data_IF_017072892168
#
_entry.id   IF_017072892168
#
_cell.length_a   1.000
_cell.length_b   1.000
_cell.length_c   1.000
_cell.angle_alpha   90.00
_cell.angle_beta   90.00
_cell.angle_gamma   90.00
#
_symmetry.space_group_name_H-M   'P 1'
#
loop_
_entity.id
_entity.type
_entity.pdbx_description
1 polymer ?
#
# COMPACT_ATOMS: atom_id res chain seq x y z
N UNK A 1 -15.73 0.93 -2.27
CA UNK A 1 -15.71 0.75 -0.53
C UNK A 1 -14.20 1.26 -0.42
N UNK A 2 -13.95 2.21 0.28
CA UNK A 2 -12.83 2.79 0.67
C UNK A 2 -13.09 2.69 2.54
N UNK A 3 -14.01 2.55 2.78
CA UNK A 3 -14.63 2.44 4.41
C UNK A 3 -13.27 2.13 5.22
N UNK A 4 -13.36 0.60 5.06
CA UNK A 4 -12.40 0.34 6.19
C UNK A 4 -10.81 1.18 6.07
N UNK A 5 -10.26 1.51 5.34
CA UNK A 5 -8.64 2.67 5.46
C UNK A 5 -9.30 3.79 5.75
N UNK A 6 -10.43 4.46 5.71
CA UNK A 6 -11.20 5.43 6.02
C UNK A 6 -11.18 5.42 7.90
N UNK A 7 -11.84 4.45 8.19
CA UNK A 7 -11.80 4.22 9.68
C UNK A 7 -10.31 4.09 10.27
N UNK A 8 -9.41 3.43 9.12
CA UNK A 8 -8.02 2.90 10.04
C UNK A 8 -6.83 4.36 10.07
N UNK A 9 -7.46 4.83 9.12
CA UNK A 9 -6.73 6.42 9.03
C UNK A 9 -7.56 7.47 10.17
N UNK A 10 -8.82 7.08 10.53
CA UNK A 10 -9.23 8.65 11.12
C UNK A 10 -8.66 7.77 13.02
N UNK A 11 -8.64 5.96 13.46
CA UNK A 11 -8.30 5.79 14.15
C UNK A 11 -6.97 5.80 15.05
N UNK A 12 -6.17 6.05 13.63
CA UNK A 12 -4.67 6.20 13.93
C UNK A 12 -4.42 7.77 14.05
N UNK A 13 -5.65 8.51 14.38
CA UNK A 13 -5.15 10.21 14.00
C UNK A 13 -4.45 11.02 12.80
N UNK A 14 -4.46 10.17 11.51
CA UNK A 14 -3.63 10.52 10.46
C UNK A 14 -4.32 10.60 9.53
N UNK A 15 -3.97 11.42 8.67
CA UNK A 15 -4.66 11.89 7.27
C UNK A 15 -4.68 10.80 5.93
N UNK A 16 -5.63 10.25 5.45
CA UNK A 16 -5.53 9.54 4.20
C UNK A 16 -3.74 9.62 3.25
N UNK A 17 -3.43 10.87 3.03
CA UNK A 17 -2.56 11.54 2.63
C UNK A 17 -1.36 11.19 3.25
N UNK A 18 -1.16 10.61 4.04
CA UNK A 18 -0.19 10.53 5.32
C UNK A 18 -0.44 8.89 5.05
N UNK A 19 -1.02 8.00 4.33
CA UNK A 19 -1.51 6.62 4.20
C UNK A 19 -0.72 5.95 3.67
N UNK A 20 -0.24 5.09 3.59
CA UNK A 20 -0.08 3.99 2.27
C UNK A 20 -0.50 2.54 2.94
N UNK A 21 -1.41 2.31 2.19
CA UNK A 21 -2.18 1.14 2.17
C UNK A 21 -0.66 -0.29 1.63
N UNK A 22 -0.91 -1.30 2.19
CA UNK A 22 -0.08 -2.78 1.72
C UNK A 22 -1.01 -3.42 1.38
N UNK A 23 -1.47 -4.25 0.10
CA UNK A 23 -2.89 -5.12 -0.19
C UNK A 23 -2.04 -5.65 -1.00
N UNK A 24 -2.67 -7.14 -1.25
CA UNK A 24 -2.75 -8.08 -1.90
C UNK A 24 -3.83 -8.99 -3.00
N UNK A 25 -5.12 -7.73 -3.06
CA UNK A 25 -5.98 -8.38 -3.60
C UNK A 25 -6.60 -6.95 -4.58
N UNK A 26 -6.92 -7.51 -5.77
CA UNK A 26 -7.69 -6.20 -6.46
C UNK A 26 -8.47 -6.06 -5.84
N UNK A 27 -9.48 -6.04 -5.13
CA UNK A 27 -10.93 -5.38 -4.19
C UNK A 27 -10.45 -4.57 -3.36
N UNK A 28 -9.22 -4.78 -2.45
CA UNK A 28 -8.38 -4.02 -1.64
C UNK A 28 -7.94 -2.48 -2.37
N UNK A 29 -7.13 -3.35 -2.95
CA UNK A 29 -6.45 -2.35 -4.37
C UNK A 29 -7.52 -0.94 -4.45
N UNK A 30 -8.93 -1.31 -5.04
CA UNK A 30 -10.05 -0.30 -5.89
C UNK A 30 -10.16 0.52 -4.85
N UNK A 31 -10.32 -0.38 -3.52
CA UNK A 31 -11.49 0.02 -2.46
C UNK A 31 -10.25 1.55 -2.08
N UNK A 32 -9.10 0.90 -1.83
CA UNK A 32 -7.68 2.24 -1.25
C UNK A 32 -7.52 3.23 -1.90
N UNK A 33 -7.59 2.86 -3.37
CA UNK A 33 -7.66 4.21 -4.24
C UNK A 33 -8.65 4.89 -5.03
N UNK A 34 -9.97 4.56 -4.33
CA UNK A 34 -11.10 5.13 -4.47
C UNK A 34 -11.24 6.92 -4.06
N UNK A 35 -9.95 6.41 -2.54
CA UNK A 35 -9.81 8.11 -1.75
C UNK A 35 -8.53 8.85 -1.95
N UNK A 36 -7.69 8.26 -2.93
CA UNK A 36 -6.58 8.97 -3.60
C UNK A 36 -5.47 8.52 -2.50
N UNK A 37 -5.71 7.12 -1.75
CA UNK A 37 -4.70 6.95 -0.77
C UNK A 37 -3.73 6.22 -1.67
N UNK A 38 -2.31 6.14 -1.62
CA UNK A 38 -1.58 5.29 -2.23
C UNK A 38 -1.31 3.94 -1.98
N UNK A 39 -1.48 3.09 -2.34
CA UNK A 39 -1.40 1.65 -2.51
C UNK A 39 -0.23 0.92 -3.17
N UNK A 40 0.36 0.05 -2.42
CA UNK A 40 1.61 -1.05 -2.58
C UNK A 40 1.19 -2.51 -2.46
N UNK A 41 1.36 -2.81 -3.60
CA UNK A 41 1.11 -4.36 -3.91
C UNK A 41 1.66 -5.07 -3.24
N UNK A 42 1.25 -6.47 -2.45
CA UNK A 42 1.96 -7.33 -2.56
C UNK A 42 1.88 -9.00 -3.33
N UNK A 43 2.45 -9.55 -4.10
CA UNK A 43 2.51 -10.57 -4.88
C UNK A 43 2.24 -11.73 -4.08
N UNK A 44 2.02 -11.90 -2.70
CA UNK A 44 1.61 -13.16 -1.92
C UNK A 44 0.30 -13.99 -2.20
N UNK A 45 -0.80 -13.43 -2.79
CA UNK A 45 -2.22 -13.87 -3.55
C UNK A 45 -2.32 -13.99 -4.81
N UNK A 46 -1.82 -12.84 -5.51
CA UNK A 46 -1.90 -12.55 -7.07
C UNK A 46 -0.57 -12.51 -7.54
N UNK A 47 -0.89 -12.41 -8.86
CA UNK A 47 0.38 -12.13 -9.54
C UNK A 47 0.54 -10.52 -9.53
N UNK A 48 1.94 -10.57 -9.91
CA UNK A 48 2.45 -8.90 -9.79
C UNK A 48 1.60 -8.24 -10.94
N UNK A 49 1.33 -8.62 -11.76
CA UNK A 49 0.83 -8.44 -13.48
C UNK A 49 -0.47 -7.98 -12.57
N UNK A 50 -1.47 -8.55 -12.22
CA UNK A 50 -2.66 -8.55 -12.00
C UNK A 50 -3.08 -7.15 -10.78
N UNK A 51 -2.17 -6.94 -10.14
CA UNK A 51 -1.86 -6.03 -9.07
C UNK A 51 -1.54 -4.42 -9.56
N UNK A 52 -0.74 -4.85 -10.88
CA UNK A 52 -0.66 -3.56 -11.57
C UNK A 52 -1.55 -3.13 -12.15
N UNK A 53 -2.47 -4.17 -12.82
CA UNK A 53 -3.64 -4.04 -13.50
C UNK A 53 -4.90 -3.10 -12.83
N UNK A 54 -4.75 -3.80 -11.36
CA UNK A 54 -5.79 -2.93 -10.55
C UNK A 54 -4.99 -1.62 -10.04
N UNK A 55 -4.19 -1.07 -10.76
CA UNK A 55 -3.31 0.24 -10.30
C UNK A 55 -2.57 0.55 -9.06
N UNK A 56 -1.67 -0.74 -8.48
CA UNK A 56 -0.52 -0.33 -7.50
C UNK A 56 0.01 0.83 -8.08
N UNK A 57 0.52 1.16 -6.74
CA UNK A 57 2.33 2.51 -7.61
C UNK A 57 3.36 1.27 -7.65
N UNK A 58 3.39 0.41 -7.03
CA UNK A 58 4.49 -0.65 -6.98
C UNK A 58 4.21 -2.08 -6.48
N UNK A 59 4.75 -2.93 -6.68
CA UNK A 59 4.65 -4.26 -5.94
C UNK A 59 6.15 -4.53 -5.88
N UNK A 60 5.85 -5.54 -4.21
CA UNK A 60 6.89 -6.25 -3.61
C UNK A 60 6.49 -7.98 -4.12
N UNK A 61 7.72 -8.50 -4.67
CA UNK A 61 7.33 -9.97 -4.34
C UNK A 61 6.98 -10.63 -2.64
N UNK A 62 7.52 -9.85 -1.32
CA UNK A 62 7.10 -10.14 -0.49
C UNK A 62 7.09 -9.19 0.77
N UNK A 63 6.38 -8.88 2.00
CA UNK A 63 6.87 -8.43 2.90
C UNK A 63 8.05 -8.37 2.97
N UNK A 64 8.66 -8.78 3.03
CA UNK A 64 10.25 -9.38 3.78
C UNK A 64 11.04 -7.98 2.83
N UNK A 65 10.50 -7.89 1.42
CA UNK A 65 11.17 -6.97 0.82
C UNK A 65 11.02 -5.39 0.92
N UNK A 66 10.43 -5.29 2.22
CA UNK A 66 9.53 -3.83 2.21
C UNK A 66 10.44 -3.45 3.72
N UNK A 67 11.68 -2.44 2.86
CA UNK A 67 12.49 -2.04 4.03
C UNK A 67 11.62 -0.13 4.58
N UNK A 68 11.60 -0.14 5.70
CA UNK A 68 11.45 1.22 6.46
C UNK A 68 12.46 1.54 6.99
N UNK A 69 12.94 3.06 6.49
CA UNK A 69 13.78 4.14 6.77
C UNK A 69 13.67 4.79 7.76
N UNK A 70 13.85 5.50 8.95
CA UNK A 70 14.12 6.98 9.56
C UNK A 70 14.63 7.53 8.89
N UNK A 71 14.32 8.79 8.42
CA UNK A 71 15.15 9.83 7.74
C UNK A 71 15.36 11.17 8.30
N UNK A 72 14.42 11.00 9.67
CA UNK A 72 14.82 12.48 10.52
C UNK A 72 13.43 13.54 10.89
N UNK A 73 13.08 13.55 9.68
CA UNK A 73 11.69 13.88 8.74
C UNK A 73 10.56 13.18 8.27
N UNK A 74 10.47 11.87 8.63
CA UNK A 74 9.51 11.33 8.07
C UNK A 74 10.27 9.56 7.84
N UNK A 75 9.49 9.02 7.14
CA UNK A 75 10.19 7.37 6.35
C UNK A 75 10.35 7.63 4.80
N UNK A 76 10.96 6.90 4.61
CA UNK A 76 11.81 6.19 3.63
C UNK A 76 11.19 4.65 3.27
N UNK A 77 10.02 4.38 2.25
CA UNK A 77 10.21 3.04 2.01
C UNK A 77 10.86 2.03 0.76
N UNK A 78 11.48 1.38 0.36
CA UNK A 78 12.10 0.73 -0.46
C UNK A 78 11.99 -0.97 -0.81
N UNK A 79 11.70 -0.81 -1.70
CA UNK A 79 11.51 -1.94 -2.08
C UNK A 79 12.56 -2.82 -2.59
N UNK A 80 13.59 -3.84 -1.99
CA UNK A 80 14.43 -4.71 -2.24
C UNK A 80 14.15 -5.79 -3.46
N UNK A 81 14.73 -5.70 -4.55
CA UNK A 81 14.98 -6.67 -5.52
C UNK A 81 15.97 -7.79 -5.23
N UNK A 82 15.87 -9.02 -5.05
CA UNK A 82 16.96 -10.12 -5.18
C UNK A 82 17.29 -10.66 -6.03
#
# INVERSE_FOLDING_TARGET
>A
APEPYLLGARRLGVTTDRCLVVEDAPAGIQAGRSDGIRVLGVASTHAPEDLLANGVTAVANRLADIVVGDTGSGYRLTIQFA
#
